data_IF_524972588751
#
_entry.id   IF_524972588751
#
_cell.length_a   1.000
_cell.length_b   1.000
_cell.length_c   1.000
_cell.angle_alpha   90.00
_cell.angle_beta   90.00
_cell.angle_gamma   90.00
#
_symmetry.space_group_name_H-M   'P 1'
#
loop_
_entity.id
_entity.type
_entity.pdbx_description
1 polymer ?
#
# COMPACT_ATOMS: atom_id res chain seq x y z
N UNK A 1 8.58 2.33 -1.83
CA UNK A 1 7.04 3.14 -2.45
C UNK A 1 6.90 2.64 -3.65
N UNK A 2 7.89 2.49 -4.86
CA UNK A 2 7.89 1.64 -5.90
C UNK A 2 7.22 0.09 -5.45
N UNK A 3 7.82 -0.32 -4.91
CA UNK A 3 7.49 -1.88 -4.53
C UNK A 3 6.05 -2.30 -3.87
N UNK A 4 5.40 -0.78 -3.18
CA UNK A 4 4.15 -1.30 -2.77
C UNK A 4 3.44 -0.75 -3.94
N UNK A 5 3.50 0.26 -4.64
CA UNK A 5 2.64 0.19 -5.93
C UNK A 5 2.28 -0.62 -6.64
N UNK A 6 3.66 -1.67 -7.31
CA UNK A 6 3.66 -3.18 -7.88
C UNK A 6 2.59 -4.03 -7.26
N UNK A 7 2.79 -4.09 -6.09
CA UNK A 7 2.26 -5.34 -4.56
C UNK A 7 0.53 -4.64 -4.86
N UNK A 8 0.28 -3.79 -5.30
CA UNK A 8 -1.40 -2.80 -4.81
C UNK A 8 -2.13 -3.53 -5.80
N UNK A 9 -1.11 -3.61 -7.51
CA UNK A 9 -1.70 -3.73 -8.62
C UNK A 9 -1.82 -5.08 -9.12
N UNK A 10 -1.09 -6.20 -8.59
CA UNK A 10 -0.65 -6.96 -8.79
C UNK A 10 -1.51 -8.00 -8.04
N UNK A 11 -1.49 -7.94 -6.60
CA UNK A 11 -2.24 -8.72 -5.40
C UNK A 11 -3.30 -8.20 -4.76
N UNK A 12 -4.34 -7.37 -5.76
CA UNK A 12 -5.77 -6.79 -5.35
C UNK A 12 -6.55 -7.51 -4.35
N UNK A 13 -6.17 -8.92 -4.07
CA UNK A 13 -6.82 -10.11 -2.92
C UNK A 13 -5.75 -10.11 -2.05
N UNK A 14 -4.76 -9.51 -1.92
CA UNK A 14 -3.88 -9.50 -0.24
C UNK A 14 -4.22 -8.29 0.59
N UNK A 15 -3.95 -8.92 1.61
CA UNK A 15 -4.34 -8.10 2.94
C UNK A 15 -3.57 -6.65 2.63
N UNK A 16 -3.82 -5.38 2.64
CA UNK A 16 -3.25 -4.38 2.88
C UNK A 16 -2.27 -4.22 4.09
N UNK A 17 -2.20 -5.05 4.96
CA UNK A 17 -1.00 -5.11 6.42
C UNK A 17 -0.26 -6.09 5.68
N UNK A 18 -0.65 -7.14 5.19
CA UNK A 18 0.70 -8.08 4.37
C UNK A 18 1.33 -7.51 3.48
N UNK A 19 0.97 -6.47 2.79
CA UNK A 19 1.73 -5.55 1.70
C UNK A 19 2.49 -4.27 2.50
N UNK A 20 2.05 -4.13 3.37
CA UNK A 20 2.52 -3.31 4.57
C UNK A 20 4.10 -3.64 5.04
N UNK A 21 3.86 -5.08 6.14
CA UNK A 21 5.03 -5.83 6.03
C UNK A 21 5.92 -6.21 5.13
N UNK A 22 5.21 -6.26 3.82
CA UNK A 22 6.62 -6.73 2.57
C UNK A 22 7.32 -5.46 2.37
N UNK A 23 6.42 -4.08 2.70
CA UNK A 23 7.04 -2.56 1.97
C UNK A 23 7.88 -2.43 3.05
N UNK A 24 8.31 -3.20 4.21
CA UNK A 24 8.81 -2.76 5.83
C UNK A 24 8.71 -1.68 7.11
N UNK A 25 7.02 -1.92 6.54
CA UNK A 25 5.98 -1.16 7.71
C UNK A 25 5.35 -1.91 8.66
N UNK A 26 5.86 -1.64 9.80
CA UNK A 26 5.12 -2.38 10.72
C UNK A 26 3.82 -2.03 11.35
N UNK A 27 3.24 -1.43 10.96
CA UNK A 27 1.76 -1.44 10.48
C UNK A 27 1.10 -0.59 9.21
N UNK A 28 -0.24 -1.10 8.55
CA UNK A 28 -0.68 -0.81 7.51
C UNK A 28 -1.28 0.92 7.56
N UNK A 29 -1.47 1.40 8.88
CA UNK A 29 -2.23 2.97 9.16
C UNK A 29 -0.55 3.85 8.37
N UNK A 30 0.71 3.51 9.16
CA UNK A 30 1.70 3.78 8.88
C UNK A 30 2.34 3.67 7.31
N UNK A 31 2.00 2.55 6.38
CA UNK A 31 2.27 2.61 5.09
C UNK A 31 1.48 3.71 4.31
N UNK A 32 -0.49 3.34 4.89
CA UNK A 32 -1.61 4.44 4.25
C UNK A 32 -0.89 5.63 4.15
N UNK A 33 -0.43 6.20 4.99
CA UNK A 33 -0.09 7.85 5.68
C UNK A 33 1.01 7.81 4.56
N UNK A 34 2.09 6.67 4.70
CA UNK A 34 3.33 7.51 3.86
C UNK A 34 3.19 7.29 2.32
N UNK A 35 1.95 6.06 2.13
CA UNK A 35 1.68 5.92 0.64
C UNK A 35 0.66 7.07 0.07
N UNK A 36 -0.05 7.64 0.85
CA UNK A 36 -0.86 8.67 0.25
C UNK A 36 0.18 10.10 0.20
N UNK A 37 1.12 10.01 1.22
CA UNK A 37 2.31 11.46 1.03
C UNK A 37 2.56 11.25 -0.22
N UNK A 38 3.16 10.03 -0.56
CA UNK A 38 3.77 10.03 -2.08
C UNK A 38 2.97 10.17 -3.26
N UNK A 39 1.92 9.27 -3.17
CA UNK A 39 0.86 9.26 -4.51
C UNK A 39 -0.12 10.07 -4.71
N UNK A 40 -0.85 10.73 -3.48
CA UNK A 40 -1.92 11.51 -3.56
C UNK A 40 -3.15 11.02 -2.82
N UNK A 41 -3.06 9.90 -3.13
CA UNK A 41 -4.29 8.60 -2.65
C UNK A 41 -3.65 7.26 -2.08
N UNK A 42 -4.76 7.01 -0.85
CA UNK A 42 -4.40 5.88 0.17
C UNK A 42 -4.43 4.60 -0.41
N UNK A 43 -3.79 3.40 -0.27
CA UNK A 43 -3.52 2.01 -0.93
C UNK A 43 -4.52 1.87 -1.40
N UNK A 44 -5.86 1.70 -0.46
CA UNK A 44 -7.21 1.05 -0.81
C UNK A 44 -7.79 2.05 -1.84
N UNK A 45 -7.75 2.74 -1.79
CA UNK A 45 -8.21 3.69 -3.21
C UNK A 45 -7.71 4.17 -4.65
N UNK A 46 -6.31 3.55 -4.56
CA UNK A 46 -5.36 3.19 -5.39
C UNK A 46 -5.87 1.55 -5.96
N UNK A 47 -6.12 0.61 -5.32
CA UNK A 47 -6.48 -0.84 -5.50
C UNK A 47 -7.85 -0.23 -6.01
N UNK A 48 -9.17 0.47 -5.97
CA UNK A 48 -10.31 0.31 -6.11
C UNK A 48 -10.42 1.15 -7.96
N UNK A 49 -9.53 1.56 -7.99
CA UNK A 49 -9.67 1.83 -9.61
C UNK A 49 -8.39 1.36 -10.14
#
# INVERSE_FOLDING_TARGET
MALAARLLRLERQTNLEVIAERCGFQSQASFSKRFKMRYGVTPGEWRRG
#
